data_IF_735015855033
#
_entry.id   IF_735015855033
#
_cell.length_a   1.000
_cell.length_b   1.000
_cell.length_c   1.000
_cell.angle_alpha   90.00
_cell.angle_beta   90.00
_cell.angle_gamma   90.00
#
_symmetry.space_group_name_H-M   'P 1'
#
loop_
_entity.id
_entity.type
_entity.pdbx_description
1 polymer ?
#
# COMPACT_ATOMS: atom_id res chain seq x y z
N UNK A 1 42.83 60.83 -11.95
CA UNK A 1 43.45 60.52 -13.00
C UNK A 1 42.56 59.98 -14.14
N UNK A 2 43.17 60.33 -15.76
CA UNK A 2 42.10 60.36 -16.70
C UNK A 2 41.77 59.21 -17.24
N UNK A 3 40.37 59.02 -17.84
CA UNK A 3 40.06 58.34 -19.20
C UNK A 3 40.05 56.80 -19.53
N UNK A 4 39.45 56.28 -20.26
CA UNK A 4 38.06 56.24 -20.20
C UNK A 4 37.08 55.06 -20.80
N UNK A 5 35.55 54.94 -20.83
CA UNK A 5 35.15 54.87 -22.58
C UNK A 5 33.83 53.64 -21.99
N UNK A 6 32.78 54.53 -22.04
CA UNK A 6 31.72 54.32 -23.03
C UNK A 6 31.17 55.20 -23.82
N UNK A 7 30.65 55.01 -25.06
CA UNK A 7 29.53 54.23 -25.76
C UNK A 7 28.96 54.20 -26.77
N UNK A 8 27.56 53.60 -26.91
CA UNK A 8 27.16 53.25 -28.53
C UNK A 8 25.52 52.72 -28.63
N UNK A 9 24.86 53.56 -28.52
CA UNK A 9 23.57 53.02 -29.22
C UNK A 9 23.16 54.23 -30.11
N UNK A 10 23.53 53.83 -31.55
CA UNK A 10 22.66 54.04 -32.92
C UNK A 10 21.73 53.63 -33.66
N UNK A 11 20.90 53.44 -34.08
CA UNK A 11 19.91 53.10 -35.30
C UNK A 11 20.39 53.50 -36.66
N UNK A 12 19.87 52.72 -37.51
CA UNK A 12 19.19 53.34 -38.78
C UNK A 12 18.89 52.48 -39.56
N UNK A 13 17.50 52.81 -40.16
CA UNK A 13 16.24 52.06 -40.65
C UNK A 13 16.28 52.37 -42.09
N UNK A 14 16.50 51.32 -42.89
CA UNK A 14 15.26 51.63 -44.18
C UNK A 14 15.91 50.74 -45.78
N UNK A 15 14.70 50.11 -45.90
CA UNK A 15 14.25 49.12 -47.56
C UNK A 15 15.58 48.38 -48.39
N UNK A 16 15.34 47.30 -48.56
CA UNK A 16 14.05 46.95 -49.78
C UNK A 16 13.75 45.64 -49.77
N UNK A 17 12.83 45.10 -50.14
CA UNK A 17 12.34 43.76 -50.90
C UNK A 17 11.70 42.63 -50.09
N UNK A 18 10.12 42.39 -50.46
CA UNK A 18 8.97 41.55 -50.49
C UNK A 18 9.43 40.69 -52.10
N UNK A 19 9.42 39.38 -52.01
CA UNK A 19 8.57 38.89 -52.94
C UNK A 19 8.09 37.70 -51.95
N UNK A 20 6.43 37.68 -52.95
CA UNK A 20 5.37 36.97 -52.40
C UNK A 20 5.62 35.16 -52.87
N UNK A 21 4.78 34.81 -51.64
CA UNK A 21 3.87 33.37 -52.28
C UNK A 21 4.40 32.62 -52.56
N UNK A 22 4.74 31.51 -51.73
CA UNK A 22 4.23 29.76 -52.47
C UNK A 22 5.36 28.50 -51.93
N UNK A 23 4.24 27.78 -50.86
CA UNK A 23 5.30 26.89 -50.46
C UNK A 23 4.48 25.83 -48.97
N UNK A 24 4.06 25.29 -49.32
CA UNK A 24 3.87 24.14 -48.30
C UNK A 24 3.38 24.37 -46.61
N UNK A 25 1.81 24.30 -46.58
CA UNK A 25 1.25 24.10 -45.39
C UNK A 25 1.22 22.14 -45.37
N UNK A 26 2.46 21.98 -44.73
CA UNK A 26 2.32 20.44 -44.46
C UNK A 26 1.11 20.34 -43.18
N UNK A 27 -0.07 20.15 -43.40
CA UNK A 27 -1.09 19.62 -42.32
C UNK A 27 -0.45 18.18 -42.03
N UNK A 28 0.41 18.56 -40.71
CA UNK A 28 0.41 17.01 -40.01
C UNK A 28 -1.08 16.32 -39.72
N UNK A 29 -1.70 15.56 -40.38
CA UNK A 29 -2.69 15.02 -39.82
C UNK A 29 -1.95 13.75 -38.83
N UNK A 30 -2.44 14.10 -37.60
CA UNK A 30 -1.79 13.10 -36.59
C UNK A 30 -3.00 12.41 -36.52
N UNK A 31 -3.43 10.79 -37.13
CA UNK A 31 -3.35 9.93 -37.11
C UNK A 31 -3.87 9.52 -35.86
N UNK A 32 -4.17 9.77 -34.84
CA UNK A 32 -4.72 9.36 -33.37
C UNK A 32 -5.29 7.95 -33.91
N UNK A 33 -4.07 7.08 -33.63
CA UNK A 33 -4.70 5.40 -33.65
C UNK A 33 -5.70 5.30 -32.23
N UNK A 34 -7.08 5.03 -32.61
CA UNK A 34 -7.46 4.85 -31.00
C UNK A 34 -6.47 3.82 -30.20
N UNK A 35 -6.99 4.57 -28.77
CA UNK A 35 -5.91 3.35 -28.11
C UNK A 35 -6.87 2.48 -27.80
N UNK A 36 -6.50 1.01 -28.46
CA UNK A 36 -7.46 0.16 -28.21
C UNK A 36 -7.93 -0.39 -26.55
N UNK A 37 -8.54 -0.12 -25.82
CA UNK A 37 -8.99 -0.24 -24.86
C UNK A 37 -8.87 -1.41 -24.69
N UNK A 38 -8.31 -2.35 -24.70
CA UNK A 38 -8.20 -3.31 -23.94
C UNK A 38 -9.12 -3.95 -22.93
N UNK A 39 -10.25 -5.11 -23.17
CA UNK A 39 -11.24 -4.73 -22.74
C UNK A 39 -10.57 -5.68 -21.53
N UNK A 40 -11.32 -5.78 -20.10
CA UNK A 40 -11.11 -6.40 -18.84
C UNK A 40 -11.14 -8.36 -19.36
N UNK A 41 -10.45 -8.86 -19.06
CA UNK A 41 -10.25 -10.24 -19.51
C UNK A 41 -11.32 -10.74 -18.33
N UNK A 42 -12.38 -12.27 -18.70
CA UNK A 42 -13.13 -12.72 -17.89
C UNK A 42 -12.25 -13.27 -16.60
N UNK A 43 -11.98 -13.39 -14.99
CA UNK A 43 -11.64 -14.17 -14.04
C UNK A 43 -10.67 -15.10 -14.64
N UNK A 44 -11.30 -16.16 -15.66
CA UNK A 44 -10.47 -17.86 -16.35
C UNK A 44 -9.80 -16.93 -16.94
N UNK A 45 -9.97 -16.30 -17.36
CA UNK A 45 -8.92 -15.74 -18.96
C UNK A 45 -7.79 -14.94 -18.30
N UNK A 46 -8.00 -14.64 -17.25
CA UNK A 46 -7.34 -13.18 -16.41
C UNK A 46 -5.97 -14.86 -15.41
N UNK A 47 -6.82 -15.43 -14.90
CA UNK A 47 -5.81 -16.57 -13.86
C UNK A 47 -5.17 -17.38 -15.32
N UNK A 48 -5.30 -17.66 -16.36
CA UNK A 48 -4.60 -18.43 -17.84
C UNK A 48 -3.45 -17.24 -18.10
N UNK A 49 -3.44 -15.99 -17.59
CA UNK A 49 -2.22 -15.33 -17.67
C UNK A 49 -1.25 -14.94 -16.82
N UNK A 50 -1.68 -15.69 -15.21
CA UNK A 50 -0.49 -15.40 -14.71
C UNK A 50 0.45 -16.50 -14.68
N UNK A 51 1.73 -15.90 -14.07
CA UNK A 51 2.73 -17.09 -14.53
C UNK A 51 3.48 -16.95 -13.06
N UNK A 52 3.38 -18.56 -12.34
CA UNK A 52 3.68 -18.55 -11.27
C UNK A 52 4.82 -19.70 -11.05
N UNK A 53 5.62 -19.28 -10.27
CA UNK A 53 6.93 -19.85 -9.65
C UNK A 53 6.32 -21.40 -9.62
N UNK A 54 7.43 -22.29 -9.67
CA UNK A 54 7.41 -24.15 -9.80
C UNK A 54 6.31 -24.28 -8.79
N UNK A 55 6.91 -23.72 -7.15
CA UNK A 55 6.45 -24.11 -6.04
C UNK A 55 4.68 -23.63 -5.77
N UNK A 56 4.09 -22.85 -6.76
CA UNK A 56 2.61 -22.13 -6.79
C UNK A 56 2.02 -22.80 -7.81
N UNK A 57 1.15 -23.38 -7.23
CA UNK A 57 -0.40 -23.43 -8.11
C UNK A 57 -1.45 -21.92 -8.01
N UNK A 58 -1.81 -21.68 -8.98
CA UNK A 58 -3.00 -20.35 -9.06
C UNK A 58 -4.10 -20.71 -9.38
N UNK A 59 -5.27 -20.29 -8.56
CA UNK A 59 -6.50 -20.85 -9.32
C UNK A 59 -7.63 -19.53 -8.62
N UNK A 60 -8.78 -19.96 -9.24
CA UNK A 60 -9.84 -19.04 -9.07
C UNK A 60 -10.58 -19.44 -8.00
N UNK A 61 -10.52 -18.89 -6.68
CA UNK A 61 -11.60 -19.16 -5.34
C UNK A 61 -12.87 -18.41 -5.80
N UNK A 62 -12.59 -17.07 -6.05
CA UNK A 62 -13.91 -16.21 -6.12
C UNK A 62 -13.82 -15.13 -7.51
N UNK A 63 -15.03 -14.86 -7.89
CA UNK A 63 -15.09 -13.59 -8.79
C UNK A 63 -16.20 -12.65 -8.38
N UNK A 64 -16.76 -11.92 -9.13
CA UNK A 64 -18.41 -10.87 -9.04
C UNK A 64 -18.90 -12.07 -9.14
N UNK A 65 -19.93 -11.88 -8.48
CA UNK A 65 -20.73 -11.26 -7.67
C UNK A 65 -20.02 -11.61 -6.08
N UNK A 66 -19.38 -12.36 -6.11
CA UNK A 66 -19.28 -13.23 -4.77
C UNK A 66 -18.28 -12.33 -3.89
N UNK A 67 -17.08 -11.53 -4.81
CA UNK A 67 -16.42 -10.70 -4.40
C UNK A 67 -16.41 -9.52 -5.47
N UNK A 68 -16.20 -8.31 -4.68
CA UNK A 68 -15.96 -7.08 -5.86
C UNK A 68 -15.13 -5.69 -5.25
N UNK A 69 -14.17 -5.65 -5.80
CA UNK A 69 -13.06 -4.75 -5.64
C UNK A 69 -12.14 -4.94 -4.70
N UNK A 70 -11.65 -6.32 -4.03
CA UNK A 70 -10.99 -6.66 -2.99
C UNK A 70 -9.86 -5.61 -2.62
N UNK A 71 -10.20 -5.15 -1.06
CA UNK A 71 -9.14 -3.77 -0.59
C UNK A 71 -8.29 -5.00 0.19
N UNK A 72 -8.76 -5.33 1.12
CA UNK A 72 -7.86 -6.56 2.11
C UNK A 72 -8.59 -7.58 2.67
N UNK A 73 -7.69 -8.38 2.98
CA UNK A 73 -8.14 -10.10 3.49
C UNK A 73 -7.55 -10.64 5.06
N UNK A 74 -8.63 -11.53 5.36
CA UNK A 74 -7.81 -12.07 6.71
C UNK A 74 -8.22 -13.40 6.41
N UNK A 75 -7.53 -14.27 7.51
CA UNK A 75 -8.15 -15.78 7.87
C UNK A 75 -8.52 -16.04 8.71
N UNK A 76 -9.36 -16.28 9.20
CA UNK A 76 -10.05 -17.00 10.94
C UNK A 76 -9.43 -18.49 10.95
N UNK A 77 -9.44 -18.51 12.23
CA UNK A 77 -9.55 -20.16 12.91
C UNK A 77 -9.78 -21.09 12.17
N UNK A 78 -11.22 -20.67 11.86
CA UNK A 78 -11.68 -22.33 10.55
C UNK A 78 -11.53 -22.27 8.90
N UNK A 79 -10.64 -21.04 8.99
CA UNK A 79 -10.02 -21.46 7.82
C UNK A 79 -11.08 -20.54 6.33
N UNK A 80 -11.79 -19.72 7.30
CA UNK A 80 -12.84 -18.53 6.36
C UNK A 80 -11.85 -17.61 6.03
N UNK A 81 -12.44 -17.30 4.81
CA UNK A 81 -11.53 -15.88 3.78
C UNK A 81 -12.30 -14.24 4.30
N UNK A 82 -11.95 -13.71 4.80
CA UNK A 82 -12.32 -12.34 5.28
C UNK A 82 -12.00 -11.42 4.53
N UNK A 83 -12.77 -10.64 3.52
CA UNK A 83 -12.59 -9.25 2.55
C UNK A 83 -13.49 -7.81 2.71
N UNK A 84 -12.87 -7.28 3.32
CA UNK A 84 -13.18 -5.75 2.58
C UNK A 84 -13.69 -5.71 0.99
N UNK A 85 -14.18 -4.66 0.89
CA UNK A 85 -15.11 -4.13 -0.69
C UNK A 85 -14.57 -2.83 -0.09
N UNK A 86 -14.04 -2.06 -1.76
CA UNK A 86 -13.80 -1.07 -1.95
C UNK A 86 -14.59 0.10 -2.28
N UNK A 87 -15.79 -0.42 -2.43
CA UNK A 87 -16.76 0.50 -3.85
C UNK A 87 -16.77 1.64 -3.79
N UNK A 88 -17.14 2.51 -2.78
CA UNK A 88 -16.98 3.74 -2.24
C UNK A 88 -15.52 4.59 -1.65
N UNK A 89 -14.37 3.86 -2.16
CA UNK A 89 -13.10 4.48 -2.22
C UNK A 89 -12.85 5.35 -3.43
N UNK A 90 -12.63 6.64 -2.61
CA UNK A 90 -12.53 7.68 -3.79
C UNK A 90 -13.60 8.55 -4.71
N UNK A 91 -14.27 7.28 -5.36
CA UNK A 91 -15.06 7.77 -5.94
C UNK A 91 -16.22 6.94 -5.34
N UNK A 92 -16.96 8.32 -5.50
CA UNK A 92 -18.61 8.44 -4.61
C UNK A 92 -18.69 7.79 -3.20
N UNK A 93 -18.03 8.61 -2.33
CA UNK A 93 -18.08 9.26 -0.94
C UNK A 93 -19.81 9.19 -1.01
N UNK A 94 -20.40 8.08 -0.53
CA UNK A 94 -22.53 7.71 -0.04
C UNK A 94 -22.73 8.17 0.60
N UNK A 95 -23.82 8.49 0.76
CA UNK A 95 -24.87 8.45 2.16
C UNK A 95 -26.09 7.48 1.28
N UNK A 96 -26.60 6.42 1.76
CA UNK A 96 -25.97 5.14 2.48
C UNK A 96 -24.34 4.86 2.35
N UNK A 97 -23.85 4.65 3.06
CA UNK A 97 -22.74 4.07 3.22
C UNK A 97 -23.13 2.37 2.87
N UNK A 98 -22.33 1.74 1.91
CA UNK A 98 -22.14 0.05 1.37
C UNK A 98 -21.07 -0.43 0.96
N UNK A 99 -19.87 -0.08 1.24
CA UNK A 99 -18.97 -1.25 1.96
C UNK A 99 -19.01 -2.07 2.55
N UNK A 100 -18.51 -3.29 2.32
CA UNK A 100 -18.79 -4.57 2.51
C UNK A 100 -17.55 -5.21 3.33
N UNK A 101 -18.22 -5.84 4.48
CA UNK A 101 -16.63 -7.28 5.04
C UNK A 101 -18.18 -8.51 4.40
N UNK A 102 -17.22 -9.26 3.52
CA UNK A 102 -17.91 -10.67 3.43
C UNK A 102 -16.96 -11.93 4.14
N UNK A 103 -17.74 -12.98 4.11
CA UNK A 103 -16.77 -14.39 4.62
C UNK A 103 -17.18 -15.24 3.41
N UNK A 104 -15.80 -15.82 3.51
CA UNK A 104 -16.37 -16.33 1.64
C UNK A 104 -15.59 -17.84 2.70
N UNK A 105 -16.43 -18.96 2.16
CA UNK A 105 -15.71 -20.47 2.93
C UNK A 105 -16.09 -21.31 1.72
N UNK A 106 -15.16 -22.01 1.87
CA UNK A 106 -14.39 -23.21 1.10
C UNK A 106 -15.06 -24.50 2.03
N UNK A 107 -16.38 -25.05 1.74
CA UNK A 107 -16.77 -26.34 2.33
C UNK A 107 -16.50 -27.62 2.09
N UNK A 108 -16.41 -28.06 1.03
CA UNK A 108 -15.70 -29.04 0.23
C UNK A 108 -14.25 -28.92 0.25
N UNK A 109 -13.67 -28.16 0.11
CA UNK A 109 -11.69 -28.15 0.16
C UNK A 109 -11.36 -28.28 -1.57
N UNK A 110 -12.54 -28.21 -2.27
CA UNK A 110 -11.74 -27.91 -3.67
C UNK A 110 -11.22 -26.65 -4.36
N UNK A 111 -10.95 -25.36 -3.06
CA UNK A 111 -10.75 -24.40 -3.46
C UNK A 111 -11.60 -23.11 -4.60
N UNK A 112 -12.63 -23.66 -4.37
CA UNK A 112 -13.58 -22.83 -5.33
C UNK A 112 -14.57 -22.08 -3.64
N UNK A 113 -15.26 -21.03 -4.15
CA UNK A 113 -15.76 -20.41 -2.70
C UNK A 113 -17.49 -21.04 -3.02
N UNK A 114 -18.10 -21.27 -1.71
CA UNK A 114 -19.28 -22.25 -1.74
C UNK A 114 -20.28 -21.53 -0.80
N UNK A 115 -19.98 -20.52 0.17
CA UNK A 115 -20.88 -19.55 0.53
C UNK A 115 -20.13 -18.60 0.68
N UNK A 116 -20.93 -17.59 0.54
CA UNK A 116 -20.88 -16.28 0.99
C UNK A 116 -22.15 -15.47 2.18
N UNK A 117 -21.10 -15.44 2.89
CA UNK A 117 -21.85 -14.74 3.88
C UNK A 117 -21.80 -12.83 4.13
N UNK A 118 -22.33 -11.97 4.20
CA UNK A 118 -22.56 -10.54 4.10
C UNK A 118 -22.38 -10.41 5.75
N UNK A 119 -21.14 -10.10 6.48
CA UNK A 119 -21.05 -9.61 7.95
C UNK A 119 -21.45 -8.71 7.71
N UNK A 120 -20.96 -7.29 7.42
CA UNK A 120 -21.63 -5.83 7.45
C UNK A 120 -21.41 -5.32 6.23
N UNK A 121 -22.34 -4.35 6.26
CA UNK A 121 -22.36 -3.04 4.84
C UNK A 121 -22.87 -1.99 5.13
N UNK A 122 -21.96 -1.33 6.43
CA UNK A 122 -22.23 0.20 6.65
C UNK A 122 -21.06 1.16 7.14
N UNK A 123 -19.98 0.84 5.91
CA UNK A 123 -18.56 0.87 5.95
C UNK A 123 -18.55 1.86 4.16
N UNK A 124 -17.57 2.51 4.21
CA UNK A 124 -17.27 3.40 3.19
C UNK A 124 -15.76 3.38 2.25
N UNK A 125 -15.36 2.94 3.24
CA UNK A 125 -13.63 2.86 2.29
C UNK A 125 -13.03 1.87 3.84
N UNK A 126 -13.14 0.51 3.78
CA UNK A 126 -12.73 -0.32 4.39
C UNK A 126 -11.23 -0.25 4.18
N UNK A 127 -10.56 -0.02 4.51
CA UNK A 127 -8.98 -0.19 4.09
C UNK A 127 -8.47 -1.28 4.67
N UNK A 128 -8.38 -1.57 5.68
CA UNK A 128 -7.71 -3.17 6.14
C UNK A 128 -8.79 -3.86 7.29
N UNK A 129 -8.74 -4.98 7.42
CA UNK A 129 -9.07 -6.23 8.37
C UNK A 129 -8.19 -6.71 8.89
N UNK A 130 -8.72 -7.47 10.38
CA UNK A 130 -8.28 -8.24 11.11
C UNK A 130 -9.19 -8.46 12.13
N UNK A 131 -9.22 -10.37 11.93
CA UNK A 131 -10.05 -11.27 12.84
C UNK A 131 -9.09 -11.70 13.72
N UNK A 132 -9.80 -11.28 15.10
CA UNK A 132 -8.78 -11.73 16.06
C UNK A 132 -10.18 -12.41 17.11
N UNK A 133 -10.31 -13.71 16.63
CA UNK A 133 -11.52 -14.42 17.53
C UNK A 133 -12.93 -14.16 17.45
N UNK A 134 -13.03 -13.73 18.58
CA UNK A 134 -14.60 -12.67 18.30
C UNK A 134 -14.85 -11.57 18.37
N UNK A 135 -13.68 -10.97 17.65
CA UNK A 135 -13.67 -9.22 17.20
C UNK A 135 -12.63 -9.07 16.21
N UNK A 136 -13.27 -8.24 15.11
CA UNK A 136 -13.11 -7.83 13.90
C UNK A 136 -12.58 -6.35 14.26
N UNK A 137 -11.43 -6.29 13.67
CA UNK A 137 -11.16 -4.86 13.55
C UNK A 137 -11.09 -4.19 12.22
N UNK A 138 -11.15 -3.06 11.94
CA UNK A 138 -11.46 -2.40 10.45
C UNK A 138 -10.95 -1.13 10.52
N UNK A 139 -9.91 -1.05 10.03
CA UNK A 139 -9.86 0.64 9.20
C UNK A 139 -10.43 1.08 8.05
N UNK A 140 -11.20 2.30 8.95
CA UNK A 140 -11.78 3.08 7.82
C UNK A 140 -11.69 4.78 8.63
N UNK A 141 -10.63 5.43 7.81
CA UNK A 141 -10.24 6.69 8.31
C UNK A 141 -11.49 7.87 8.59
N UNK A 142 -11.22 8.55 9.85
CA UNK A 142 -10.70 8.72 10.62
C UNK A 142 -10.17 7.86 11.99
N UNK A 143 -11.28 6.42 11.06
CA UNK A 143 -11.58 5.96 12.81
C UNK A 143 -10.82 4.13 12.34
N UNK A 144 -10.92 3.57 13.74
CA UNK A 144 -10.59 1.80 13.02
C UNK A 144 -11.66 1.54 14.17
N UNK A 145 -12.45 0.98 13.35
CA UNK A 145 -14.31 0.54 14.30
C UNK A 145 -13.73 -1.32 14.84
N UNK A 146 -14.53 -1.37 15.81
CA UNK A 146 -14.57 -3.29 15.86
C UNK A 146 -15.65 -3.15 15.77
N UNK A 147 -16.07 -4.65 15.51
CA UNK A 147 -17.77 -5.47 15.46
C UNK A 147 -16.94 -6.35 16.07
N UNK A 148 -18.19 -7.11 17.38
CA UNK A 148 -18.04 -8.36 18.17
C UNK A 148 -18.81 -9.47 17.27
N UNK A 149 -18.56 -10.84 17.65
CA UNK A 149 -19.38 -12.05 16.96
C UNK A 149 -18.59 -13.02 17.36
N UNK A 150 -19.55 -12.79 19.12
CA UNK A 150 -19.26 -13.58 20.49
C UNK A 150 -19.76 -15.35 20.63
N UNK A 151 -20.80 -15.42 19.40
CA UNK A 151 -21.39 -16.94 19.27
C UNK A 151 -20.43 -16.85 18.12
N UNK A 152 -20.36 -16.75 16.98
CA UNK A 152 -19.15 -17.17 15.87
C UNK A 152 -20.40 -17.57 14.70
N UNK A 153 -21.54 -16.53 14.96
CA UNK A 153 -22.48 -17.04 13.81
C UNK A 153 -22.68 -15.73 12.54
N UNK A 154 -21.63 -15.33 12.40
CA UNK A 154 -21.67 -14.27 11.55
C UNK A 154 -22.31 -13.39 11.35
N UNK A 155 -22.90 -13.05 12.33
CA UNK A 155 -23.90 -11.59 12.44
C UNK A 155 -22.92 -10.88 13.47
N UNK A 156 -22.90 -9.80 13.47
CA UNK A 156 -22.19 -8.87 14.47
C UNK A 156 -23.43 -8.69 15.56
N UNK A 157 -22.61 -8.91 16.93
CA UNK A 157 -23.82 -9.06 18.01
C UNK A 157 -24.27 -7.30 18.49
N UNK A 158 -23.93 -6.44 17.40
CA UNK A 158 -24.44 -5.34 17.68
C UNK A 158 -23.47 -4.67 16.70
N UNK A 159 -23.93 -2.75 17.01
CA UNK A 159 -23.01 -1.97 15.99
C UNK A 159 -21.95 -2.00 16.14
N UNK A 160 -21.15 -1.71 15.37
CA UNK A 160 -19.77 -1.32 15.10
C UNK A 160 -19.62 -0.30 16.18
N UNK A 161 -18.45 -0.48 16.97
CA UNK A 161 -18.13 0.65 18.47
C UNK A 161 -16.62 1.42 17.54
N UNK A 162 -16.46 2.52 17.52
CA UNK A 162 -15.38 3.28 17.21
C UNK A 162 -14.46 2.84 19.00
N UNK A 163 -13.02 1.78 17.64
CA UNK A 163 -12.25 1.22 18.79
C UNK A 163 -10.86 2.21 19.22
N UNK A 164 -10.77 2.65 17.95
CA UNK A 164 -9.80 4.23 18.13
C UNK A 164 -10.05 5.91 16.90
N UNK A 165 -9.86 6.78 17.30
CA UNK A 165 -10.38 7.69 16.52
C UNK A 165 -9.00 8.98 16.29
N UNK A 166 -8.95 9.77 15.49
CA UNK A 166 -8.28 10.50 15.33
C UNK A 166 -7.39 10.90 13.89
N UNK A 167 -7.19 9.46 13.15
CA UNK A 167 -6.31 9.22 12.41
C UNK A 167 -6.51 10.23 11.01
N UNK A 168 -5.85 10.37 10.07
CA UNK A 168 -5.80 11.57 8.86
C UNK A 168 -6.37 10.58 7.76
N UNK A 169 -6.53 11.06 6.63
CA UNK A 169 -6.87 10.71 5.58
C UNK A 169 -8.27 9.82 5.04
N UNK A 170 -9.28 10.75 5.91
CA UNK A 170 -10.78 9.80 5.13
C UNK A 170 -11.00 9.89 4.02
N UNK A 171 -11.26 8.96 3.76
CA UNK A 171 -11.17 7.82 2.38
C UNK A 171 -9.94 7.79 1.28
N UNK A 172 -8.85 8.14 1.75
CA UNK A 172 -7.40 8.71 1.28
C UNK A 172 -6.59 7.18 1.61
N UNK A 173 -6.11 6.68 0.39
CA UNK A 173 -4.99 5.67 0.29
C UNK A 173 -3.77 5.75 1.72
N UNK A 174 -3.73 7.26 2.10
CA UNK A 174 -2.74 7.35 2.73
C UNK A 174 -3.27 7.31 4.18
N UNK A 175 -4.37 7.16 4.92
CA UNK A 175 -5.29 7.00 6.25
C UNK A 175 -4.31 5.83 6.86
N UNK A 176 -5.32 5.74 7.99
CA UNK A 176 -5.22 4.42 8.57
C UNK A 176 -5.44 2.98 7.89
N UNK A 177 -4.87 2.21 8.19
CA UNK A 177 -4.80 0.69 6.98
C UNK A 177 -4.20 -0.19 8.44
N UNK A 178 -4.00 -1.36 7.54
CA UNK A 178 -4.02 -2.92 8.41
C UNK A 178 -3.43 -3.01 9.52
N UNK A 179 -4.72 -3.87 10.20
CA UNK A 179 -3.88 -4.32 11.39
C UNK A 179 -3.47 -5.81 11.89
N UNK A 180 -2.09 -6.02 12.81
CA UNK A 180 -1.64 -7.33 12.94
C UNK A 180 -1.69 -7.40 14.20
N UNK A 181 -1.70 -8.40 15.18
CA UNK A 181 -1.11 -9.29 16.46
C UNK A 181 0.28 -9.73 16.29
N UNK A 182 0.70 -8.91 17.35
CA UNK A 182 2.18 -9.70 17.11
C UNK A 182 2.23 -10.61 18.36
N UNK A 183 3.37 -11.53 18.19
CA UNK A 183 3.46 -12.08 19.18
C UNK A 183 3.49 -11.82 20.74
N UNK A 184 3.85 -10.15 20.85
CA UNK A 184 3.53 -9.45 22.47
C UNK A 184 2.37 -9.36 22.31
N UNK A 185 1.10 -10.04 21.93
CA UNK A 185 -0.05 -9.62 22.15
C UNK A 185 -0.44 -7.89 22.01
N UNK A 186 0.06 -7.43 20.92
CA UNK A 186 -0.09 -6.12 20.73
C UNK A 186 -0.60 -6.07 19.52
N UNK A 187 -1.62 -5.01 19.41
CA UNK A 187 -2.34 -4.61 18.01
C UNK A 187 -1.00 -3.37 17.34
N UNK A 188 -0.68 -3.77 16.13
CA UNK A 188 -0.33 -3.12 15.34
C UNK A 188 -0.86 -2.76 14.26
N UNK A 189 -0.44 -1.52 13.93
CA UNK A 189 -1.28 -0.85 12.63
C UNK A 189 -0.59 0.39 11.93
N UNK A 190 -1.27 1.11 11.16
CA UNK A 190 -0.29 1.82 10.50
C UNK A 190 -0.86 3.22 9.70
N UNK A 191 -0.20 4.46 9.92
CA UNK A 191 -1.09 5.64 9.15
C UNK A 191 -0.22 6.23 8.14
N UNK A 192 -0.59 6.88 6.59
CA UNK A 192 0.13 6.95 5.79
C UNK A 192 0.08 9.04 6.63
N UNK A 193 0.76 9.12 5.30
CA UNK A 193 1.23 10.94 5.63
C UNK A 193 0.66 12.09 6.09
N UNK A 194 -1.01 11.50 5.90
CA UNK A 194 -2.04 12.42 6.63
C UNK A 194 -2.11 12.84 7.99
N UNK A 195 -0.91 12.13 8.50
CA UNK A 195 -0.79 12.86 10.05
C UNK A 195 -1.76 11.88 10.96
N UNK A 196 -1.63 11.96 12.14
CA UNK A 196 -2.59 11.01 13.43
C UNK A 196 -2.52 12.09 14.63
N UNK A 197 -3.68 12.39 15.00
CA UNK A 197 -3.75 12.64 16.69
C UNK A 197 -4.78 11.88 17.27
N UNK A 198 -4.38 10.48 17.89
CA UNK A 198 -5.30 9.64 18.56
C UNK A 198 -4.61 9.73 19.70
N UNK A 199 -6.24 9.49 20.53
CA UNK A 199 -6.47 9.24 21.87
C UNK A 199 -6.69 8.11 22.55
N UNK A 200 -6.24 6.91 23.16
CA UNK A 200 -6.64 5.71 23.74
C UNK A 200 -7.30 5.88 24.69
N UNK A 201 -7.64 5.12 25.34
CA UNK A 201 -9.55 4.88 26.28
C UNK A 201 -8.76 4.78 27.33
N UNK A 202 -7.38 4.80 27.72
CA UNK A 202 -6.79 4.84 28.78
C UNK A 202 -6.24 6.61 28.79
N UNK A 203 -6.53 7.38 28.21
CA UNK A 203 -6.26 9.29 27.70
C UNK A 203 -4.85 9.37 27.67
N UNK A 204 -3.91 8.20 26.83
CA UNK A 204 -2.82 8.41 26.23
C UNK A 204 -3.12 9.05 24.66
N UNK A 205 -2.22 9.95 24.48
CA UNK A 205 -2.32 10.87 23.11
C UNK A 205 -0.97 10.37 22.54
N UNK A 206 -1.50 10.17 21.13
CA UNK A 206 -0.05 10.07 20.09
C UNK A 206 -0.34 10.78 18.96
N UNK A 207 0.69 11.72 18.73
CA UNK A 207 0.49 12.44 17.43
C UNK A 207 1.76 13.35 16.61
N UNK A 208 1.27 12.77 15.61
CA UNK A 208 2.99 12.49 14.68
C UNK A 208 1.66 13.54 13.05
N UNK A 209 2.47 14.43 12.58
CA UNK A 209 2.23 14.78 11.22
C UNK A 209 2.44 14.35 10.13
N UNK A 210 3.05 13.34 10.19
CA UNK A 210 2.95 12.22 8.95
C UNK A 210 3.02 10.89 9.01
N UNK A 211 3.12 10.05 8.49
CA UNK A 211 3.32 8.79 8.69
C UNK A 211 3.94 7.73 9.51
N UNK A 212 3.26 6.86 10.44
CA UNK A 212 3.68 6.18 11.43
C UNK A 212 2.90 4.84 11.18
N UNK A 213 4.20 3.97 11.98
CA UNK A 213 3.45 2.83 13.09
C UNK A 213 3.00 2.94 14.48
N UNK A 214 2.19 2.30 14.72
CA UNK A 214 1.30 2.18 15.58
C UNK A 214 0.89 1.26 16.40
N UNK A 215 1.24 1.22 17.86
CA UNK A 215 1.06 -0.27 18.46
C UNK A 215 0.26 0.19 19.75
N UNK A 216 -0.28 -0.95 19.99
CA UNK A 216 -1.09 -0.88 21.54
C UNK A 216 -1.69 -1.90 21.95
N UNK A 217 -1.97 -2.02 22.91
CA UNK A 217 -3.32 -3.46 23.71
C UNK A 217 -4.15 -3.23 23.10
N UNK A 218 -4.74 -4.84 22.91
CA UNK A 218 -5.92 -5.55 22.71
C UNK A 218 -6.98 -4.63 22.43
N UNK A 219 -7.16 -3.77 23.70
CA UNK A 219 -8.52 -2.79 24.12
C UNK A 219 -7.97 -1.64 24.09
N UNK A 220 -6.65 -0.98 23.00
CA UNK A 220 -6.45 0.21 22.26
C UNK A 220 -5.86 1.55 23.86
N UNK A 221 -5.47 0.71 25.00
CA UNK A 221 -4.61 1.36 25.85
C UNK A 221 -3.17 0.98 25.29
N UNK A 222 -2.08 2.15 26.41
CA UNK A 222 -0.82 2.24 26.19
C UNK A 222 -0.14 2.46 24.14
N UNK A 223 -0.96 3.08 24.08
CA UNK A 223 -0.66 3.93 22.80
C UNK A 223 0.90 4.29 22.43
N UNK A 224 1.20 3.99 21.13
CA UNK A 224 2.76 3.91 20.85
C UNK A 224 3.40 4.44 19.48
N UNK A 225 3.61 5.63 19.61
CA UNK A 225 4.34 5.83 18.47
C UNK A 225 5.58 4.77 18.41
N UNK A 226 5.45 3.83 17.57
CA UNK A 226 6.25 2.35 16.96
C UNK A 226 7.47 2.72 16.17
N UNK A 227 6.88 3.67 15.08
CA UNK A 227 8.34 4.13 14.71
C UNK A 227 7.41 5.29 13.27
N UNK A 228 8.27 6.29 12.67
CA UNK A 228 8.00 7.44 12.47
C UNK A 228 8.21 8.13 11.27
N UNK A 229 8.18 8.94 10.06
CA UNK A 229 8.40 9.55 9.04
C UNK A 229 8.10 8.25 7.53
N UNK A 230 7.39 7.85 7.30
CA UNK A 230 6.44 6.98 6.43
C UNK A 230 5.61 7.98 5.48
N UNK A 231 5.85 7.64 4.24
CA UNK A 231 4.84 8.37 3.54
C UNK A 231 3.49 7.45 3.39
N UNK A 232 3.29 6.53 2.77
CA UNK A 232 1.98 5.39 2.71
C UNK A 232 2.57 4.14 2.63
N UNK A 233 2.84 3.46 3.94
CA UNK A 233 2.58 2.47 4.53
C UNK A 233 1.10 1.87 4.30
N UNK A 234 1.32 0.37 3.10
CA UNK A 234 -0.19 0.28 3.67
C UNK A 234 -0.65 -1.10 4.54
N UNK A 235 0.41 -1.95 4.48
CA UNK A 235 0.42 -3.02 5.07
C UNK A 235 1.35 -3.50 6.23
N UNK A 236 1.69 -4.16 7.25
CA UNK A 236 2.60 -4.55 8.19
C UNK A 236 2.68 -5.94 7.76
N UNK A 237 3.79 -6.89 8.00
CA UNK A 237 4.25 -8.28 8.57
C UNK A 237 4.72 -8.34 9.91
N UNK A 238 4.01 -8.83 10.99
CA UNK A 238 4.93 -9.33 12.21
C UNK A 238 5.36 -10.71 12.20
N UNK A 239 6.45 -10.96 11.77
CA UNK A 239 7.06 -12.48 12.33
C UNK A 239 7.16 -12.94 13.18
N UNK A 240 7.03 -13.98 14.10
CA UNK A 240 6.82 -15.25 15.11
C UNK A 240 8.52 -14.25 16.34
N UNK A 241 9.25 -13.85 15.61
CA UNK A 241 10.33 -13.46 16.23
C UNK A 241 10.13 -11.81 17.05
N UNK A 242 9.05 -10.88 16.51
CA UNK A 242 8.71 -9.48 16.63
C UNK A 242 8.92 -8.58 15.64
N UNK A 243 9.60 -9.21 14.94
CA UNK A 243 10.54 -8.22 14.11
C UNK A 243 8.99 -7.54 12.70
N UNK A 244 9.13 -6.17 13.12
CA UNK A 244 8.08 -6.11 12.14
C UNK A 244 8.66 -5.47 10.67
N UNK A 245 7.90 -5.69 9.53
CA UNK A 245 8.03 -5.07 7.98
C UNK A 245 7.02 -5.02 7.34
N UNK A 246 7.67 -3.82 6.45
CA UNK A 246 6.52 -3.02 5.75
C UNK A 246 7.09 -2.66 4.52
N UNK A 247 6.05 -2.71 3.46
CA UNK A 247 6.00 -1.55 2.51
C UNK A 247 6.06 -0.19 2.28
N UNK A 248 6.43 0.56 1.54
CA UNK A 248 6.37 1.84 1.88
C UNK A 248 6.52 2.61 0.57
N UNK A 249 5.41 2.92 0.18
CA UNK A 249 5.43 3.71 -1.29
C UNK A 249 5.66 5.18 -1.53
N UNK A 250 6.49 4.76 -2.62
CA UNK A 250 7.47 6.03 -3.72
C UNK A 250 6.48 7.80 -3.52
N UNK A 251 7.09 8.86 -3.50
CA UNK A 251 6.57 9.75 -3.92
C UNK A 251 6.29 9.45 -5.44
N UNK A 252 4.94 9.86 -6.38
CA UNK A 252 4.55 9.14 -7.42
C UNK A 252 5.58 9.45 -8.60
N UNK A 253 6.22 8.69 -9.28
CA UNK A 253 6.94 8.57 -10.51
C UNK A 253 8.56 8.33 -10.11
N UNK A 254 8.61 8.86 -8.91
CA UNK A 254 10.42 8.73 -8.67
C UNK A 254 10.95 7.37 -9.07
N UNK A 255 10.03 6.23 -8.19
CA UNK A 255 10.53 4.65 -8.55
C UNK A 255 11.57 4.34 -7.26
N UNK A 256 11.01 4.94 -6.06
CA UNK A 256 11.50 4.38 -5.05
C UNK A 256 10.92 3.74 -3.65
N UNK A 257 9.77 2.72 -4.16
CA UNK A 257 9.54 2.14 -3.52
C UNK A 257 10.33 1.20 -2.87
N UNK A 258 10.41 1.18 -1.49
CA UNK A 258 10.99 0.09 -0.68
C UNK A 258 10.27 -0.96 0.44
N UNK A 259 11.26 -1.63 0.86
CA UNK A 259 10.95 -2.81 1.73
C UNK A 259 11.65 -2.20 3.27
N UNK A 260 11.35 -2.26 4.05
CA UNK A 260 11.56 -1.80 5.56
C UNK A 260 11.32 -2.96 6.37
N UNK A 261 12.88 -3.24 7.28
CA UNK A 261 12.48 -4.01 8.92
C UNK A 261 12.49 -2.89 9.64
N UNK A 262 11.38 -2.83 10.33
CA UNK A 262 11.03 -1.89 11.55
C UNK A 262 11.55 -1.64 13.04
N UNK A 263 13.00 -1.08 12.85
CA UNK A 263 13.33 -0.87 14.15
C UNK A 263 12.21 0.31 14.95
N UNK A 264 12.33 -0.46 16.33
CA UNK A 264 11.41 0.53 17.35
C UNK A 264 11.72 1.68 17.65
N UNK A 265 11.47 2.70 17.88
CA UNK A 265 11.49 3.98 17.68
C UNK A 265 12.48 4.92 16.48
N UNK A 266 12.48 3.87 15.52
CA UNK A 266 13.11 4.33 14.29
C UNK A 266 12.29 5.47 13.07
N UNK A 267 13.15 6.34 12.53
CA UNK A 267 12.70 7.04 12.03
C UNK A 267 13.04 6.88 11.00
N UNK A 268 12.07 7.23 9.87
CA UNK A 268 12.22 6.54 8.00
C UNK A 268 12.38 7.93 6.79
N UNK A 269 12.36 8.77 7.40
CA UNK A 269 12.94 10.41 6.72
C UNK A 269 11.90 11.03 5.79
N UNK A 270 11.03 10.51 5.94
CA UNK A 270 9.74 11.55 5.14
C UNK A 270 9.29 12.46 5.85
N UNK A 271 9.36 13.54 5.42
CA UNK A 271 8.73 14.78 5.95
C UNK A 271 8.08 15.69 5.06
N UNK A 272 6.89 14.81 4.48
CA UNK A 272 5.78 15.78 3.33
C UNK A 272 6.46 16.59 1.51
N UNK A 273 7.36 15.73 1.66
CA UNK A 273 7.81 15.65 0.47
C UNK A 273 8.84 15.22 0.05
N UNK A 274 10.13 15.58 -0.96
CA UNK A 274 11.22 14.89 -1.12
C UNK A 274 11.44 16.35 -0.64
N UNK A 275 13.27 15.62 -0.38
CA UNK A 275 14.12 16.75 -0.29
C UNK A 275 14.55 16.57 -1.54
N UNK A 276 14.35 18.38 -2.98
CA UNK A 276 14.81 17.94 -4.06
C UNK A 276 15.62 18.21 -4.30
N UNK A 277 16.72 17.04 -4.02
CA UNK A 277 17.76 16.83 -4.10
C UNK A 277 18.03 16.14 -5.22
N UNK A 278 18.62 16.29 -6.60
CA UNK A 278 19.05 15.89 -7.34
C UNK A 278 20.62 15.85 -7.35
N UNK A 279 21.07 14.68 -7.86
CA UNK A 279 22.89 14.95 -7.44
C UNK A 279 23.31 15.92 -8.52
N UNK A 280 24.20 16.21 -8.18
CA UNK A 280 25.07 17.40 -8.99
C UNK A 280 25.19 17.49 -10.18
N UNK A 281 24.74 16.27 -11.02
CA UNK A 281 24.70 16.02 -12.15
C UNK A 281 23.10 15.87 -12.76
N UNK A 282 22.43 15.80 -12.27
CA UNK A 282 21.16 16.25 -12.37
C UNK A 282 20.21 15.17 -12.11
N UNK A 283 20.95 13.48 -11.89
CA UNK A 283 20.16 12.12 -11.48
C UNK A 283 19.40 12.68 -9.93
N UNK A 284 18.63 11.39 -10.50
CA UNK A 284 17.61 10.95 -9.40
C UNK A 284 18.36 9.87 -8.41
N UNK A 285 18.11 10.19 -6.88
CA UNK A 285 18.88 9.16 -5.90
C UNK A 285 17.65 8.82 -5.11
N UNK A 286 17.48 7.78 -4.93
CA UNK A 286 16.24 7.03 -4.09
C UNK A 286 16.53 7.18 -2.67
N UNK A 287 17.74 6.85 -2.83
CA UNK A 287 17.99 6.47 -0.83
C UNK A 287 18.40 8.09 -0.24
N UNK A 288 18.85 8.98 -0.49
CA UNK A 288 18.94 10.56 -0.53
C UNK A 288 17.44 11.20 -0.12
N UNK A 289 16.69 10.74 -0.92
CA UNK A 289 15.23 11.02 -1.54
C UNK A 289 14.15 11.24 0.11
N UNK A 290 14.62 10.19 0.96
CA UNK A 290 14.34 9.79 2.49
C UNK A 290 15.11 10.01 3.28
N UNK A 291 16.43 10.76 2.82
CA UNK A 291 17.33 10.05 4.36
C UNK A 291 17.58 9.20 4.54
N UNK A 292 17.65 8.20 3.87
CA UNK A 292 18.42 7.09 4.40
C UNK A 292 19.87 6.69 4.42
N UNK A 293 20.72 7.90 3.79
CA UNK A 293 22.01 7.99 3.67
C UNK A 293 22.49 8.57 4.87
N UNK A 294 21.69 9.53 5.54
CA UNK A 294 21.77 10.24 6.81
C UNK A 294 21.72 9.99 7.95
N UNK A 295 22.77 10.12 8.69
CA UNK A 295 23.07 9.85 10.61
C UNK A 295 21.62 10.16 11.04
N UNK A 296 20.75 8.58 12.10
CA UNK A 296 19.73 9.03 12.42
C UNK A 296 18.63 8.66 11.86
N UNK A 297 18.49 8.29 10.43
CA UNK A 297 17.50 7.29 9.77
C UNK A 297 17.79 5.73 9.67
N UNK A 298 16.51 5.09 10.00
CA UNK A 298 16.50 3.83 9.68
C UNK A 298 16.87 3.28 8.10
N UNK A 299 18.33 3.03 7.51
CA UNK A 299 18.42 2.47 6.66
C UNK A 299 17.18 1.15 6.23
N UNK A 300 17.14 1.38 4.31
CA UNK A 300 16.07 0.62 3.80
C UNK A 300 16.36 -0.64 3.71
N UNK A 301 15.87 -1.74 3.53
CA UNK A 301 16.34 -3.61 3.57
C UNK A 301 16.16 -3.42 1.74
N UNK A 302 15.47 -2.77 1.38
CA UNK A 302 15.86 -2.89 -0.49
C UNK A 302 14.85 -2.00 -1.23
N UNK A 303 15.71 -1.50 -2.33
CA UNK A 303 14.23 -0.48 -2.96
C UNK A 303 14.29 -1.39 -4.42
N UNK A 304 12.60 -1.63 -4.27
CA UNK A 304 12.26 -2.09 -5.25
C UNK A 304 11.68 -1.33 -6.73
N UNK A 305 12.09 -0.13 -6.92
CA UNK A 305 11.73 0.89 -7.87
C UNK A 305 10.10 1.56 -7.56
N UNK A 306 9.70 1.54 -8.82
CA UNK A 306 8.37 1.42 -9.42
C UNK A 306 7.67 0.67 -8.95
N UNK A 307 6.46 1.41 -7.84
CA UNK A 307 5.43 0.75 -8.15
C UNK A 307 4.38 1.28 -7.49
N UNK A 308 2.85 0.44 -6.68
CA UNK A 308 2.07 0.84 -5.60
C UNK A 308 2.00 0.02 -4.74
N UNK A 309 3.20 -0.88 -4.08
CA UNK A 309 3.07 -1.62 -3.27
C UNK A 309 1.76 -2.03 -2.41
N UNK A 310 1.05 -3.00 -1.96
CA UNK A 310 -0.40 -3.02 -1.21
C UNK A 310 0.14 -3.73 -0.22
N UNK A 311 -0.64 -5.30 0.20
CA UNK A 311 -0.45 -6.25 1.27
C UNK A 311 1.05 -6.51 1.34
N UNK A 312 1.02 -7.21 2.74
CA UNK A 312 1.94 -7.98 3.32
C UNK A 312 1.97 -8.71 4.01
N UNK A 313 3.01 -10.72 3.88
CA UNK A 313 2.31 -10.95 4.91
C UNK A 313 4.31 -11.84 5.03
N UNK A 314 4.44 -12.20 6.19
CA UNK A 314 5.72 -13.12 6.82
C UNK A 314 5.30 -14.49 6.89
N UNK A 315 5.15 -15.41 5.63
CA UNK A 315 5.15 -16.44 5.86
C UNK A 315 5.71 -17.40 6.19
N UNK A 316 5.47 -18.17 7.48
CA UNK A 316 6.61 -19.11 8.04
C UNK A 316 5.76 -20.31 8.00
N UNK A 317 4.15 -20.62 7.21
CA UNK A 317 4.40 -22.05 6.70
C UNK A 317 4.58 -22.74 5.99
N UNK A 318 4.13 -24.43 5.85
CA UNK A 318 4.95 -25.38 4.84
C UNK A 318 4.85 -25.39 3.88
N UNK A 319 3.31 -24.96 3.47
CA UNK A 319 2.93 -25.26 2.23
C UNK A 319 3.46 -25.02 0.91
N UNK A 320 4.13 -24.33 0.59
CA UNK A 320 5.18 -23.47 0.09
C UNK A 320 6.66 -23.96 -0.05
N UNK A 321 6.86 -24.84 1.21
CA UNK A 321 8.24 -25.61 1.00
C UNK A 321 9.67 -25.01 1.77
N UNK A 322 10.71 -25.21 1.75
CA UNK A 322 11.59 -25.00 2.51
C UNK A 322 12.09 -23.44 2.20
N UNK A 323 12.60 -23.31 0.46
CA UNK A 323 12.33 -22.22 0.15
C UNK A 323 12.15 -20.96 0.45
N UNK A 324 10.83 -20.88 0.74
CA UNK A 324 9.93 -20.12 0.75
C UNK A 324 9.18 -19.86 2.66
N UNK A 325 9.67 -20.62 3.02
CA UNK A 325 9.76 -20.75 5.10
C UNK A 325 10.67 -19.61 5.40
N UNK A 326 9.84 -18.29 6.09
CA UNK A 326 10.40 -17.63 6.91
C UNK A 326 10.91 -16.26 6.03
N UNK A 327 9.89 -16.16 5.31
CA UNK A 327 9.70 -15.03 3.98
C UNK A 327 8.81 -14.13 3.88
N UNK A 328 9.03 -12.46 3.68
CA UNK A 328 7.97 -12.07 3.27
C UNK A 328 7.34 -11.78 1.92
N UNK A 329 6.10 -12.48 2.08
CA UNK A 329 5.55 -12.34 0.62
C UNK A 329 4.44 -10.53 0.68
N UNK A 330 4.59 -10.06 -0.45
CA UNK A 330 3.85 -9.14 -1.09
C UNK A 330 3.22 -9.13 -2.47
N UNK A 331 2.49 -8.08 -2.19
CA UNK A 331 1.45 -7.88 -3.44
C UNK A 331 2.26 -5.94 -4.10
N UNK A 332 2.52 -5.96 -5.28
CA UNK A 332 2.75 -4.74 -5.81
C UNK A 332 1.53 -4.36 -6.92
N UNK A 333 1.00 -3.65 -7.18
CA UNK A 333 -0.20 -3.74 -7.70
C UNK A 333 0.38 -2.74 -9.22
N UNK A 334 1.40 -1.59 -8.91
CA UNK A 334 2.23 -1.09 -9.92
C UNK A 334 2.51 -1.96 -11.03
N UNK A 335 3.64 -2.66 -10.85
CA UNK A 335 4.20 -3.78 -11.33
C UNK A 335 3.65 -4.86 -11.79
N UNK A 336 2.24 -5.17 -10.96
CA UNK A 336 1.37 -6.23 -10.91
C UNK A 336 2.32 -7.81 -11.29
N UNK A 337 2.79 -8.06 -9.60
CA UNK A 337 3.86 -8.55 -9.03
C UNK A 337 3.57 -9.02 -7.71
N UNK A 338 3.25 -10.68 -7.33
CA UNK A 338 3.61 -10.90 -5.81
C UNK A 338 5.06 -11.29 -6.20
N UNK A 339 5.74 -11.05 -5.18
CA UNK A 339 6.52 -11.22 -4.32
C UNK A 339 6.90 -11.54 -3.48
N UNK A 340 8.31 -11.96 -3.22
CA UNK A 340 9.09 -13.32 -2.05
C UNK A 340 10.20 -12.63 -1.97
N UNK A 341 10.30 -11.83 -0.57
CA UNK A 341 11.62 -11.20 0.00
C UNK A 341 12.45 -12.44 0.64
N UNK A 342 13.69 -12.34 0.70
CA UNK A 342 14.64 -13.39 1.57
C UNK A 342 15.26 -12.35 2.46
N UNK A 343 14.96 -11.96 3.91
CA UNK A 343 16.01 -11.32 4.60
C UNK A 343 16.58 -11.76 5.20
N UNK A 344 17.50 -11.30 5.16
CA UNK A 344 19.39 -11.51 5.77
C UNK A 344 19.72 -10.35 6.92
N UNK A 345 20.47 -10.77 7.43
CA UNK A 345 20.78 -9.90 8.82
C UNK A 345 22.10 -9.35 8.12
N UNK A 346 22.47 -8.09 7.83
CA UNK A 346 23.42 -7.28 7.62
C UNK A 346 24.43 -6.74 8.80
N UNK A 347 25.37 -7.39 9.04
CA UNK A 347 26.40 -6.64 9.98
C UNK A 347 26.45 -4.98 9.99
N UNK A 348 26.28 -4.38 11.13
CA UNK A 348 26.16 -2.61 11.22
C UNK A 348 24.95 -1.95 10.31
N UNK A 349 24.20 -2.63 9.70
CA UNK A 349 22.73 -1.88 8.64
C UNK A 349 21.37 -2.46 9.52
N UNK A 350 21.55 -3.74 9.86
CA UNK A 350 20.00 -4.41 9.89
C UNK A 350 19.95 -5.31 9.18
N UNK A 351 19.41 -5.40 8.28
CA UNK A 351 18.75 -6.15 7.04
C UNK A 351 19.24 -5.73 5.94
N UNK A 352 19.00 -6.70 4.82
CA UNK A 352 19.01 -6.71 3.57
C UNK A 352 18.05 -8.09 3.10
N UNK A 353 17.57 -7.69 2.06
CA UNK A 353 16.79 -9.07 1.30
C UNK A 353 17.46 -9.16 -0.03
N UNK A 354 17.33 -10.48 -0.74
CA UNK A 354 17.13 -10.58 -1.99
C UNK A 354 15.60 -10.53 -2.47
N UNK A 355 15.26 -10.70 -3.39
CA UNK A 355 14.05 -10.47 -3.93
C UNK A 355 13.79 -11.42 -5.30
N UNK A 356 12.69 -12.44 -5.38
CA UNK A 356 11.73 -12.93 -6.53
C UNK A 356 10.16 -12.47 -6.68
N UNK A 357 10.05 -12.44 -8.11
CA UNK A 357 8.56 -12.63 -8.41
C UNK A 357 8.05 -14.27 -8.39
N UNK A 358 7.46 -14.40 -7.52
CA UNK A 358 6.38 -15.54 -7.45
C UNK A 358 5.18 -15.69 -8.31
N UNK A 359 4.52 -14.40 -8.52
CA UNK A 359 3.36 -14.53 -9.48
C UNK A 359 3.75 -13.14 -10.19
N UNK A 360 3.15 -13.77 -11.56
CA UNK A 360 3.32 -12.15 -12.60
C UNK A 360 2.48 -12.65 -13.63
N UNK A 361 2.01 -11.31 -14.13
CA UNK A 361 0.86 -11.37 -15.66
C UNK A 361 1.11 -10.29 -16.63
N UNK A 362 0.32 -10.65 -17.88
CA UNK A 362 1.27 -10.39 -18.90
C UNK A 362 -0.97 -9.48 -18.77
N UNK A 363 -1.41 -9.78 -18.12
CA UNK A 363 -2.70 -9.14 -18.23
C UNK A 363 -2.74 -6.95 -17.72
N UNK A 364 -3.09 -7.06 -18.65
CA UNK A 364 -2.74 -4.85 -17.88
C UNK A 364 -3.63 -4.57 -16.77
N UNK A 365 -4.55 -5.49 -16.15
CA UNK A 365 -5.46 -5.24 -15.11
C UNK A 365 -5.91 -6.15 -14.51
N UNK A 366 -4.17 -6.97 -13.59
CA UNK A 366 -3.79 -7.85 -12.78
C UNK A 366 -3.35 -7.08 -11.64
N UNK A 367 -3.74 -6.72 -10.62
CA UNK A 367 -3.76 -5.65 -9.87
C UNK A 367 -3.46 -6.72 -8.62
N UNK A 368 -2.63 -7.25 -7.39
CA UNK A 368 -2.33 -7.76 -6.33
C UNK A 368 -2.84 -7.12 -5.38
N UNK A 369 -3.19 -7.51 -4.12
CA UNK A 369 -3.96 -6.16 -3.37
C UNK A 369 -3.29 -6.73 -2.05
N UNK A 370 -3.52 -8.04 -1.77
CA UNK A 370 -3.23 -8.54 -0.39
C UNK A 370 -2.46 -10.02 -0.64
N UNK A 371 -1.55 -10.45 -0.11
CA UNK A 371 -1.00 -11.94 0.51
C UNK A 371 -1.40 -12.66 1.60
N UNK A 372 -2.28 -11.93 2.46
CA UNK A 372 -3.04 -12.43 3.73
C UNK A 372 -4.17 -12.87 3.79
#
# INVERSE_FOLDING_TARGET
>A
MRLPGLPGCQSLWRIIGRPSLLGLALIAVAVSLPRSVLAQKTPEETVKSLMAGDAFDVQLFAAEPDVVNPIACDIDSQGRVWVTEGTKYRRNVGNPPDDKIKVLEDIDGDGVVDKVTVFASDLNAAMGICVAGSRIYVAESPNVYVYEDANNDLVPDGPRKVFLTGFGGKNHDHGVHSQVFGPDHKLYMNNGDTGYNVTGPDGRNIKFQWGGMIRCEADGTQLEDFAVNFRNPFELAVDSFGNVWCSDNDNDGLKSVRICWILEGGNYGWFGGPENIRNPDGSFDPIHHWRADKPGFVPYVLITGFGSPCGMTFYEGDAFGPKYKNKILHCDAGPREVRCYSPSRLPGVGYGATQENIVTSSDNYFRPVDPC
#
